data_IF_290379592937
#
_entry.id   IF_290379592937
#
_cell.length_a   1.000
_cell.length_b   1.000
_cell.length_c   1.000
_cell.angle_alpha   90.00
_cell.angle_beta   90.00
_cell.angle_gamma   90.00
#
_symmetry.space_group_name_H-M   'P 1'
#
loop_
_entity.id
_entity.type
_entity.pdbx_description
1 polymer ?
#
# COMPACT_ATOMS: atom_id res chain seq x y z
N UNK A 1 12.38 -7.26 -6.63
CA UNK A 1 11.55 -6.38 -7.81
C UNK A 1 10.41 -5.80 -6.96
N UNK A 2 10.65 -3.96 -7.29
CA UNK A 2 9.31 -3.62 -6.92
C UNK A 2 8.76 -3.25 -8.23
N UNK A 3 7.13 -2.68 -7.63
CA UNK A 3 6.49 -2.39 -8.39
C UNK A 3 5.44 -0.85 -8.25
N UNK A 4 4.84 0.09 -8.65
CA UNK A 4 4.28 0.81 -7.81
C UNK A 4 2.67 1.04 -8.37
N UNK A 5 1.50 0.77 -7.95
CA UNK A 5 0.52 0.60 -8.69
C UNK A 5 -0.29 2.03 -8.13
N UNK A 6 -0.27 3.09 -8.70
CA UNK A 6 -1.20 4.98 -8.50
C UNK A 6 -2.24 4.72 -9.13
N UNK A 7 -3.63 5.26 -8.25
CA UNK A 7 -4.19 5.66 -9.13
C UNK A 7 -5.51 6.49 -8.52
N UNK A 8 -6.19 6.98 -8.37
CA UNK A 8 -7.69 7.50 -7.61
C UNK A 8 -8.78 6.93 -7.22
N UNK A 9 -9.31 6.88 -6.37
CA UNK A 9 -10.67 5.79 -5.91
C UNK A 9 -11.55 5.44 -7.22
N UNK A 10 -11.45 3.86 -7.29
CA UNK A 10 -12.52 3.57 -7.53
C UNK A 10 -12.06 3.01 -9.39
N UNK A 11 -10.28 3.85 -9.49
CA UNK A 11 -9.58 3.65 -10.83
C UNK A 11 -9.45 2.26 -11.32
N UNK A 12 -9.54 1.45 -10.53
CA UNK A 12 -9.50 -0.31 -11.00
C UNK A 12 -8.26 -0.77 -10.17
N UNK A 13 -7.16 0.26 -9.96
CA UNK A 13 -5.73 0.07 -9.17
C UNK A 13 -5.71 -1.23 -8.66
N UNK A 14 -6.70 -2.01 -7.86
CA UNK A 14 -6.00 -2.66 -7.06
C UNK A 14 -7.05 -4.11 -7.39
N UNK A 15 -7.62 -4.30 -8.80
CA UNK A 15 -7.81 -5.59 -9.37
C UNK A 15 -6.36 -5.64 -10.67
N UNK A 16 -5.90 -4.50 -10.93
CA UNK A 16 -4.74 -4.58 -12.12
C UNK A 16 -3.47 -4.61 -10.89
N UNK A 17 -3.60 -4.41 -9.62
CA UNK A 17 -2.23 -5.10 -8.54
C UNK A 17 -2.62 -6.04 -8.63
N UNK A 18 -3.43 -6.69 -8.28
CA UNK A 18 -3.75 -7.92 -7.94
C UNK A 18 -3.79 -9.38 -8.97
N UNK A 19 -3.86 -8.63 -10.50
CA UNK A 19 -3.90 -9.62 -11.79
C UNK A 19 -2.20 -9.55 -11.55
N UNK A 20 -1.66 -8.19 -11.75
CA UNK A 20 -0.24 -8.28 -11.73
C UNK A 20 0.47 -9.23 -10.63
N UNK A 21 0.22 -9.32 -9.38
CA UNK A 21 0.74 -10.21 -8.41
C UNK A 21 0.92 -11.48 -8.71
N UNK A 22 -0.56 -12.25 -9.51
CA UNK A 22 -0.47 -13.57 -9.49
C UNK A 22 0.27 -13.87 -10.87
N UNK A 23 0.19 -12.91 -12.12
CA UNK A 23 1.15 -13.30 -13.25
C UNK A 23 2.54 -13.35 -12.88
N UNK A 24 2.73 -13.31 -11.52
CA UNK A 24 3.70 -13.51 -11.47
C UNK A 24 4.49 -14.93 -10.53
N UNK A 25 3.53 -15.78 -10.46
CA UNK A 25 2.95 -17.16 -9.74
C UNK A 25 3.64 -16.98 -8.54
N UNK A 26 3.98 -18.39 -7.92
CA UNK A 26 4.18 -18.61 -7.05
C UNK A 26 3.47 -18.89 -5.07
N UNK A 27 4.02 -18.32 -4.02
CA UNK A 27 3.69 -17.99 -3.51
C UNK A 27 2.82 -16.68 -2.84
N UNK A 28 1.63 -16.16 -2.61
CA UNK A 28 1.53 -14.82 -2.74
C UNK A 28 0.46 -14.30 -1.59
N UNK A 29 1.41 -13.37 -0.77
CA UNK A 29 0.75 -12.53 0.82
C UNK A 29 0.38 -11.32 0.23
N UNK A 30 -0.91 -11.20 0.33
CA UNK A 30 -1.27 -9.81 0.44
C UNK A 30 -1.51 -8.93 2.16
N UNK A 31 -1.13 -7.80 1.78
CA UNK A 31 -0.84 -7.15 3.28
C UNK A 31 -1.80 -6.33 3.64
N UNK A 32 -2.96 -6.05 4.48
CA UNK A 32 -3.92 -5.35 4.64
C UNK A 32 -3.75 -4.09 5.41
N UNK A 33 -3.85 -3.52 4.92
CA UNK A 33 -3.43 -1.82 6.04
C UNK A 33 -4.75 -1.37 6.29
N UNK A 34 -5.66 -1.34 5.75
CA UNK A 34 -7.15 -0.90 6.14
C UNK A 34 -7.73 -1.58 7.61
N UNK A 35 -8.20 -0.83 8.52
CA UNK A 35 -8.48 -1.14 9.77
C UNK A 35 -10.44 -1.61 9.73
N UNK A 36 -11.55 -2.20 9.99
CA UNK A 36 -12.50 -1.70 9.95
C UNK A 36 -13.02 -1.21 11.15
N UNK A 37 -12.86 -0.02 10.75
CA UNK A 37 -13.36 0.90 11.60
C UNK A 37 -15.24 1.11 12.16
N UNK A 38 -15.64 0.83 10.91
CA UNK A 38 -17.14 0.88 10.86
C UNK A 38 -17.93 -0.22 10.17
N UNK A 39 -18.98 -0.09 9.74
CA UNK A 39 -19.46 -1.11 9.42
C UNK A 39 -19.86 -1.25 7.91
N UNK A 40 -19.33 0.32 6.96
CA UNK A 40 -19.15 0.29 5.82
C UNK A 40 -17.91 -0.26 5.23
N UNK A 41 -16.70 0.20 6.27
CA UNK A 41 -15.52 -0.20 5.98
C UNK A 41 -15.23 -2.08 6.27
N UNK A 42 -15.82 -2.49 6.99
CA UNK A 42 -15.84 -4.09 7.52
C UNK A 42 -16.91 -4.66 6.06
N UNK A 43 -17.61 -4.08 5.41
CA UNK A 43 -18.27 -4.32 4.38
C UNK A 43 -17.29 -4.33 3.00
N UNK A 44 -16.37 -3.57 3.23
CA UNK A 44 -15.58 -3.31 1.89
C UNK A 44 -14.36 -3.96 1.90
N UNK A 45 -14.08 -4.46 3.23
CA UNK A 45 -13.21 -5.73 3.36
C UNK A 45 -13.73 -6.78 3.08
N UNK A 46 -14.70 -7.36 3.63
CA UNK A 46 -15.22 -8.65 3.07
C UNK A 46 -15.43 -8.73 1.65
N UNK A 47 -15.83 -7.95 1.10
CA UNK A 47 -15.71 -7.70 -0.57
C UNK A 47 -14.52 -7.87 -1.30
N UNK A 48 -13.65 -7.56 -1.11
CA UNK A 48 -12.43 -7.61 -1.53
C UNK A 48 -11.80 -9.29 -0.88
N UNK A 49 -11.80 -8.98 0.06
CA UNK A 49 -11.57 -10.39 0.41
C UNK A 49 -12.09 -11.54 -0.62
N UNK A 50 -13.61 -11.42 -0.79
CA UNK A 50 -14.32 -12.32 -1.84
C UNK A 50 -13.80 -12.74 -2.89
N UNK A 51 -13.59 -11.01 -3.34
CA UNK A 51 -12.95 -11.06 -5.56
C UNK A 51 -11.42 -11.71 -5.29
N UNK A 52 -10.59 -11.68 -3.84
CA UNK A 52 -9.57 -12.22 -4.14
C UNK A 52 -9.56 -13.77 -4.15
N UNK A 53 -10.46 -14.50 -3.04
CA UNK A 53 -10.42 -16.20 -2.56
C UNK A 53 -9.66 -16.76 -3.81
N UNK A 54 -10.37 -16.36 -5.02
CA UNK A 54 -10.07 -16.56 -6.30
C UNK A 54 -8.38 -17.24 -6.61
N UNK A 55 -7.82 -16.07 -6.01
CA UNK A 55 -6.64 -15.49 -6.60
C UNK A 55 -5.12 -16.38 -5.42
N UNK A 56 -5.93 -17.02 -4.64
CA UNK A 56 -4.89 -17.73 -3.66
C UNK A 56 -4.43 -16.84 -2.61
N UNK A 57 -4.47 -15.82 -2.19
CA UNK A 57 -3.86 -14.62 -1.62
C UNK A 57 -3.83 -15.37 -0.45
N UNK A 58 -2.86 -15.72 0.66
CA UNK A 58 -2.51 -15.41 2.07
C UNK A 58 -2.69 -13.62 2.47
N UNK A 59 -3.48 -13.40 3.72
CA UNK A 59 -3.75 -12.52 4.17
C UNK A 59 -2.93 -12.47 5.11
N UNK A 60 -2.37 -11.10 5.34
CA UNK A 60 -1.82 -10.31 7.06
C UNK A 60 -2.35 -9.44 6.82
N UNK A 61 -3.17 -9.20 8.32
CA UNK A 61 -3.24 -7.39 8.39
C UNK A 61 -1.93 -7.17 9.39
N UNK A 62 -2.19 -6.11 8.86
CA UNK A 62 -0.86 -5.01 9.06
C UNK A 62 -0.85 -3.84 8.86
N UNK A 63 -1.66 -2.97 10.11
CA UNK A 63 -1.82 -1.47 9.66
C UNK A 63 -0.70 -0.78 10.09
N UNK A 64 0.50 -1.15 10.60
CA UNK A 64 1.49 0.02 11.36
C UNK A 64 2.57 -1.16 11.29
N UNK A 65 3.51 -0.31 11.05
CA UNK A 65 5.19 -0.89 11.72
C UNK A 65 5.36 -1.69 10.69
N UNK A 66 5.49 -1.88 9.50
CA UNK A 66 6.13 -2.87 8.42
C UNK A 66 7.29 -3.55 8.24
N UNK A 67 8.48 -3.09 9.44
CA UNK A 67 9.45 -3.56 10.00
C UNK A 67 8.92 -4.81 10.98
N UNK A 68 8.37 -5.17 11.56
CA UNK A 68 8.10 -6.60 12.15
C UNK A 68 7.26 -7.27 11.89
N UNK A 69 7.24 -6.99 10.57
CA UNK A 69 6.65 -8.45 9.78
C UNK A 69 7.87 -9.17 9.00
N UNK A 70 7.58 -10.63 9.52
CA UNK A 70 8.40 -11.80 9.24
C UNK A 70 7.70 -12.49 8.93
N UNK A 71 8.08 -13.23 8.33
CA UNK A 71 7.67 -14.16 6.87
C UNK A 71 8.32 -15.34 7.22
N UNK A 72 7.79 -16.36 7.65
CA UNK A 72 8.38 -17.54 8.06
C UNK A 72 9.10 -18.37 6.96
N UNK A 73 8.53 -18.43 5.77
CA UNK A 73 9.57 -18.69 4.21
C UNK A 73 8.85 -17.23 3.00
N UNK A 74 10.33 -17.15 2.49
CA UNK A 74 9.96 -16.34 1.28
C UNK A 74 9.33 -16.30 0.60
N UNK A 75 8.30 -15.39 0.53
CA UNK A 75 7.17 -15.73 -0.41
C UNK A 75 7.67 -14.65 -2.00
N UNK A 76 7.10 -15.70 -2.86
CA UNK A 76 7.49 -15.00 -4.10
C UNK A 76 6.93 -13.58 -4.54
N UNK A 77 5.61 -13.64 -4.37
CA UNK A 77 5.34 -12.21 -4.66
C UNK A 77 4.10 -11.47 -2.70
N UNK A 78 4.35 -10.34 -2.62
CA UNK A 78 3.66 -9.39 -1.71
C UNK A 78 3.11 -8.07 -2.51
N UNK A 79 2.03 -8.54 -1.80
CA UNK A 79 0.73 -7.22 -2.21
C UNK A 79 0.70 -6.13 -1.21
N UNK A 80 1.11 -5.02 -1.10
CA UNK A 80 0.81 -4.18 -0.28
C UNK A 80 -0.39 -3.02 -0.44
N UNK A 81 -1.37 -3.54 0.36
CA UNK A 81 -2.69 -2.78 -0.02
C UNK A 81 -3.40 -1.94 1.24
N UNK A 82 -3.17 -0.47 1.69
CA UNK A 82 -2.36 0.51 0.20
C UNK A 82 -1.65 1.09 1.37
N UNK A 83 -0.92 2.05 0.30
CA UNK A 83 0.15 2.95 1.23
C UNK A 83 -0.63 4.14 1.85
N UNK A 84 -2.00 4.68 1.25
CA UNK A 84 -2.51 5.39 2.00
C UNK A 84 -2.74 5.58 3.17
N UNK A 85 -3.64 4.18 3.55
CA UNK A 85 -4.09 3.90 4.80
C UNK A 85 -2.77 3.82 5.89
N UNK A 86 -1.83 3.05 5.42
CA UNK A 86 -0.48 2.40 6.24
C UNK A 86 -0.47 4.33 6.54
N UNK A 87 -0.28 5.11 6.03
CA UNK A 87 0.31 6.62 5.83
C UNK A 87 -0.68 7.06 7.21
N UNK A 88 -1.80 6.90 6.64
CA UNK A 88 -2.85 7.90 8.24
C UNK A 88 -2.65 6.84 9.28
N UNK A 89 -2.92 5.61 8.85
CA UNK A 89 -2.33 4.31 10.32
C UNK A 89 -1.53 5.34 11.44
N UNK A 90 0.01 5.23 10.74
CA UNK A 90 1.00 5.76 11.56
C UNK A 90 1.24 7.50 11.97
N UNK A 91 0.60 8.52 11.30
CA UNK A 91 0.39 9.91 11.82
C UNK A 91 -0.49 9.75 12.56
N UNK A 92 -1.61 9.15 12.81
CA UNK A 92 -2.83 9.66 13.45
C UNK A 92 -3.05 8.40 14.27
N UNK A 93 -2.61 6.98 14.27
CA UNK A 93 -3.23 6.07 14.84
C UNK A 93 -4.17 5.42 14.91
N UNK A 94 -4.59 4.18 15.57
CA UNK A 94 -5.72 3.31 15.54
C UNK A 94 -7.47 3.34 16.40
N UNK A 95 -7.11 4.43 16.82
CA UNK A 95 -7.79 4.80 17.46
C UNK A 95 -8.60 3.88 18.65
N UNK A 96 -7.51 3.29 19.18
CA UNK A 96 -7.50 2.38 20.48
C UNK A 96 -6.51 2.61 21.82
N UNK A 97 -7.28 2.02 22.95
CA UNK A 97 -6.27 2.68 24.01
C UNK A 97 -4.89 1.88 24.23
N UNK A 98 -3.85 2.62 24.67
CA UNK A 98 -2.64 1.74 24.78
C UNK A 98 -1.81 1.58 23.19
N UNK A 99 -2.56 2.45 22.49
CA UNK A 99 -1.59 2.00 20.57
C UNK A 99 -0.34 2.52 20.77
N UNK A 100 0.80 2.22 19.94
CA UNK A 100 1.68 2.28 19.38
C UNK A 100 1.75 4.33 19.24
N UNK A 101 2.55 5.00 19.86
CA UNK A 101 2.70 6.79 20.00
C UNK A 101 2.07 6.58 18.19
N UNK A 102 1.55 7.41 17.81
CA UNK A 102 1.45 8.34 16.65
C UNK A 102 3.16 9.10 16.25
N UNK A 103 3.10 9.07 15.13
CA UNK A 103 4.64 9.63 14.58
C UNK A 103 4.36 10.91 14.07
N UNK A 104 5.50 11.66 14.07
CA UNK A 104 5.53 12.89 13.38
C UNK A 104 5.57 12.97 11.93
N UNK A 105 5.83 13.33 11.05
CA UNK A 105 5.72 13.31 9.89
C UNK A 105 7.17 12.99 9.14
N UNK A 106 8.36 12.95 10.00
CA UNK A 106 9.35 12.90 8.90
C UNK A 106 9.66 11.91 9.99
N UNK A 107 9.60 11.02 10.82
CA UNK A 107 9.55 9.72 11.37
C UNK A 107 8.55 8.63 11.00
N UNK A 108 7.05 9.20 10.72
CA UNK A 108 6.61 8.25 9.73
C UNK A 108 7.00 7.74 8.32
N UNK A 109 7.25 8.98 7.60
CA UNK A 109 8.24 8.91 6.15
C UNK A 109 9.23 8.42 6.37
N UNK A 110 10.21 7.95 7.15
CA UNK A 110 11.46 7.55 7.53
C UNK A 110 11.04 5.99 7.92
N UNK A 111 9.91 5.76 9.02
CA UNK A 111 9.48 4.33 9.44
C UNK A 111 8.86 3.85 8.18
N UNK A 112 8.45 4.21 7.65
CA UNK A 112 7.30 3.45 6.30
C UNK A 112 8.36 3.20 4.97
N UNK A 113 9.22 4.22 4.37
CA UNK A 113 10.73 4.04 4.00
C UNK A 113 11.26 2.74 4.02
N UNK A 114 11.67 2.44 5.47
CA UNK A 114 12.82 1.11 5.76
C UNK A 114 11.46 0.40 6.21
N UNK A 115 10.57 0.18 6.43
CA UNK A 115 9.42 -0.89 5.83
C UNK A 115 8.99 -1.40 4.82
N UNK A 116 9.24 -0.58 3.76
CA UNK A 116 9.11 -1.13 2.20
C UNK A 116 10.40 -1.95 2.09
N UNK A 117 11.69 -1.53 2.17
CA UNK A 117 12.91 -1.87 2.39
C UNK A 117 12.99 -3.15 2.82
N UNK A 118 12.54 -3.68 4.43
CA UNK A 118 12.43 -4.46 5.20
C UNK A 118 11.61 -5.71 4.32
N UNK A 119 10.27 -5.48 3.74
CA UNK A 119 9.82 -5.98 2.61
C UNK A 119 10.66 -6.79 1.41
N UNK A 120 11.07 -5.67 0.60
CA UNK A 120 12.12 -6.11 -0.59
C UNK A 120 12.74 -7.04 -0.42
N UNK A 121 13.49 -6.95 1.18
CA UNK A 121 14.15 -7.94 1.28
C UNK A 121 13.70 -9.52 1.74
N UNK A 122 12.48 -9.75 1.85
CA UNK A 122 11.84 -10.80 2.46
C UNK A 122 10.64 -11.33 1.53
N UNK A 123 10.87 -10.58 0.24
CA UNK A 123 10.39 -11.38 -1.42
C UNK A 123 11.13 -11.22 -2.74
N UNK A 124 10.69 -11.69 -3.51
CA UNK A 124 10.76 -11.89 -4.70
C UNK A 124 10.44 -10.52 -5.68
N UNK A 125 9.04 -10.40 -5.79
CA UNK A 125 8.61 -9.21 -5.77
C UNK A 125 7.82 -8.88 -4.77
N UNK A 126 7.39 -7.31 -5.01
CA UNK A 126 6.59 -6.63 -3.88
C UNK A 126 5.81 -5.29 -4.83
N UNK A 127 4.33 -5.98 -4.83
CA UNK A 127 3.77 -5.09 -5.53
C UNK A 127 3.20 -4.13 -4.24
N UNK A 128 3.27 -2.60 -4.62
CA UNK A 128 2.44 -1.44 -3.71
C UNK A 128 1.52 -0.96 -4.54
N UNK A 129 0.50 -0.74 -3.85
CA UNK A 129 -1.11 -0.01 -4.38
C UNK A 129 -0.95 1.26 -3.29
N UNK A 130 -1.06 2.60 -4.13
CA UNK A 130 -1.64 3.62 -3.13
C UNK A 130 -2.51 4.57 -4.05
N UNK A 131 -2.50 5.68 -3.44
CA UNK A 131 -3.72 6.55 -4.10
C UNK A 131 -3.39 7.38 -4.46
N UNK A 132 -3.61 8.34 -5.57
CA UNK A 132 -3.38 9.49 -5.88
C UNK A 132 -4.52 10.57 -5.14
N UNK A 133 -4.46 11.55 -4.73
CA UNK A 133 -5.02 12.34 -3.62
C UNK A 133 -4.48 13.67 -3.77
N UNK A 134 -3.61 14.27 -5.02
CA UNK A 134 -2.81 15.38 -5.54
C UNK A 134 -3.56 16.30 -5.99
N UNK A 135 -4.32 15.62 -6.84
CA UNK A 135 -5.34 16.37 -8.08
C UNK A 135 -6.54 17.73 -7.45
N UNK A 136 -7.08 17.31 -6.01
CA UNK A 136 -8.38 17.99 -5.97
C UNK A 136 -8.05 18.92 -5.06
N UNK A 137 -7.20 20.46 -5.79
CA UNK A 137 -7.21 21.50 -4.82
C UNK A 137 -6.48 21.50 -3.29
N UNK A 138 -6.06 22.90 -2.91
CA UNK A 138 -5.18 23.08 -2.01
C UNK A 138 -6.05 23.59 -0.24
N UNK A 139 -7.29 23.71 -0.73
CA UNK A 139 -8.51 23.57 1.03
C UNK A 139 -8.30 22.74 1.98
N UNK A 140 -7.43 22.28 2.29
CA UNK A 140 -7.89 21.46 3.56
C UNK A 140 -7.34 21.58 4.45
N UNK A 141 -7.41 20.96 5.57
CA UNK A 141 -7.33 20.50 7.18
C UNK A 141 -5.71 20.75 7.05
N UNK A 142 -4.71 21.39 7.95
CA UNK A 142 -3.89 21.49 8.46
C UNK A 142 -3.09 19.44 8.97
N UNK A 143 -4.31 19.03 9.27
CA UNK A 143 -3.61 17.45 9.29
C UNK A 143 -3.92 16.71 8.09
N UNK A 144 -4.83 17.11 7.42
CA UNK A 144 -5.12 16.33 5.85
C UNK A 144 -3.59 17.16 4.95
N UNK A 145 -3.31 18.30 5.00
CA UNK A 145 -1.92 18.41 4.36
C UNK A 145 -0.77 18.10 5.03
N UNK A 146 -0.40 17.72 5.97
CA UNK A 146 0.15 16.81 6.46
C UNK A 146 0.39 15.00 6.30
N UNK A 147 -0.96 14.36 6.13
CA UNK A 147 -0.94 13.24 5.54
C UNK A 147 -0.82 13.28 3.95
N UNK A 148 -1.28 14.49 3.04
CA UNK A 148 -0.70 14.79 1.81
C UNK A 148 0.63 14.64 1.48
N UNK A 149 1.66 15.73 2.55
CA UNK A 149 2.81 15.46 2.19
C UNK A 149 3.32 14.28 2.85
N UNK A 150 3.50 13.51 3.66
CA UNK A 150 4.08 12.35 4.44
C UNK A 150 3.28 11.52 2.85
N UNK A 151 2.42 11.19 2.70
CA UNK A 151 1.52 10.11 1.38
C UNK A 151 2.99 10.24 0.11
N UNK A 152 2.81 11.71 -0.07
CA UNK A 152 3.49 12.60 -1.28
C UNK A 152 5.12 11.77 -1.24
N UNK A 153 5.89 11.83 -0.33
CA UNK A 153 6.88 11.57 -0.03
C UNK A 153 7.62 10.64 -0.20
N UNK A 154 6.44 9.66 0.37
CA UNK A 154 6.48 8.10 0.51
C UNK A 154 6.30 7.54 -0.98
N UNK A 155 5.79 7.89 -1.63
CA UNK A 155 4.97 7.66 -3.44
C UNK A 155 6.58 7.93 -4.01
N UNK A 156 6.92 9.14 -3.66
CA UNK A 156 8.37 9.46 -4.68
C UNK A 156 9.49 8.52 -4.24
N UNK A 157 9.40 8.23 -3.38
CA UNK A 157 10.29 7.29 -2.16
C UNK A 157 10.04 5.92 -2.83
N UNK A 158 8.71 5.44 -3.13
CA UNK A 158 8.79 3.95 -3.60
C UNK A 158 8.65 4.10 -4.97
N UNK A 159 8.25 5.33 -6.04
CA UNK A 159 8.64 5.04 -7.51
C UNK A 159 10.41 5.28 -7.78
N UNK A 160 11.07 6.31 -6.86
CA UNK A 160 12.66 5.86 -7.19
C UNK A 160 12.67 4.60 -7.05
N UNK A 161 12.73 4.09 -6.34
CA UNK A 161 13.08 2.34 -6.13
C UNK A 161 12.10 1.52 -6.77
N UNK A 162 10.98 1.61 -7.48
CA UNK A 162 10.04 0.79 -8.39
C UNK A 162 10.76 0.79 -9.12
N UNK A 163 10.70 -1.05 -9.79
CA UNK A 163 11.64 -1.05 -11.18
C UNK A 163 10.10 -0.84 -12.37
N UNK A 164 8.65 -0.89 -11.79
CA UNK A 164 8.27 -0.08 -12.69
C UNK A 164 6.73 0.74 -12.02
N UNK A 165 6.63 2.00 -12.55
CA UNK A 165 5.22 2.86 -12.17
C UNK A 165 4.16 2.60 -12.83
N UNK A 166 2.88 2.39 -12.38
CA UNK A 166 2.09 2.41 -13.12
C UNK A 166 0.74 2.90 -12.43
N UNK A 167 0.41 4.07 -13.45
CA UNK A 167 -0.89 5.09 -13.03
C UNK A 167 -2.27 3.92 -13.70
N UNK A 168 -2.99 4.14 -12.80
CA UNK A 168 -4.43 3.39 -13.14
C UNK A 168 -5.78 4.19 -13.66
N UNK A 169 -5.96 4.70 -14.77
CA UNK A 169 -7.09 5.31 -14.90
C UNK A 169 -8.28 4.99 -15.42
N UNK A 170 -9.46 5.34 -14.98
CA UNK A 170 -10.63 4.24 -15.33
C UNK A 170 -10.52 2.96 -15.94
N UNK A 171 -9.61 2.01 -14.98
CA UNK A 171 -9.52 0.90 -15.98
C UNK A 171 -7.91 0.87 -16.35
N UNK A 172 -7.93 1.61 -17.17
CA UNK A 172 -6.92 1.98 -18.25
C UNK A 172 -5.12 1.78 -17.42
N UNK A 173 -4.37 0.80 -17.57
CA UNK A 173 -3.23 1.08 -16.76
C UNK A 173 -2.33 1.88 -17.84
N UNK A 174 -1.54 3.02 -17.40
CA UNK A 174 -0.49 4.01 -17.76
C UNK A 174 1.10 3.63 -17.50
N UNK A 175 1.77 3.14 -18.08
CA UNK A 175 3.19 2.73 -17.93
C UNK A 175 3.73 4.04 -17.55
N UNK A 176 4.30 4.51 -16.43
CA UNK A 176 5.21 5.72 -16.07
C UNK A 176 6.64 5.74 -16.02
N UNK A 177 6.84 4.84 -15.66
CA UNK A 177 8.25 4.18 -15.43
C UNK A 177 8.48 2.74 -15.92
N UNK A 178 9.51 2.42 -16.77
CA UNK A 178 9.64 1.31 -16.61
C UNK A 178 11.20 0.58 -16.81
N UNK A 179 11.66 0.02 -15.84
CA UNK A 179 13.16 -0.26 -15.43
C UNK A 179 14.11 -0.71 -16.65
N UNK A 180 15.00 -0.48 -17.18
CA UNK A 180 15.78 -1.32 -17.85
C UNK A 180 16.44 -2.70 -17.67
N UNK A 181 16.50 -3.52 -18.31
CA UNK A 181 16.90 -5.04 -17.19
C UNK A 181 18.21 -4.46 -17.51
#
# INVERSE_FOLDING_TARGET
MTDLIIGGSGSGKSEYAEDLAVSFGGSRIYIATMKPWDEECANRILRHRKMREKKQFETVECYRSLKKLIFKKRPSVVLLECMSNLVSNELFGLWEEGDIPVLDKNTATAEIAEGIIHLERQTDHLVIVTNDVFSDGDHYSLQTNEYRKVLGNVNQLAAKRAHMVVEVVAGIPIKMKEGTN
#
